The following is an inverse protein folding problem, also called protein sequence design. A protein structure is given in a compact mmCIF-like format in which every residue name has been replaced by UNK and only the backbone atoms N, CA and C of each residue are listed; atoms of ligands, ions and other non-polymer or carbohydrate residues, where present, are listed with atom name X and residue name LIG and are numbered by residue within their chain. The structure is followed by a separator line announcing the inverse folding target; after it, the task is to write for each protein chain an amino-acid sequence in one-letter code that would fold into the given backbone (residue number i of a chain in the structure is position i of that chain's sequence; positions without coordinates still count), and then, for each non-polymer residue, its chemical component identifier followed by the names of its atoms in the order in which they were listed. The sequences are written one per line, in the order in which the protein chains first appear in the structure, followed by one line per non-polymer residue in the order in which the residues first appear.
data_IF_610123573864
#
_entry.id   IF_610123573864
#
_cell.length_a   1.000
_cell.length_b   1.000
_cell.length_c   1.000
_cell.angle_alpha   90.00
_cell.angle_beta   90.00
_cell.angle_gamma   90.00
#
_symmetry.space_group_name_H-M   'P 1'
#
loop_
_entity.id
_entity.type
_entity.pdbx_description
1 polymer ?
#
# COMPACT_ATOMS: atom_id res chain seq x y z
N UNK A 1 -27.65 -25.02 -16.01
CA UNK A 1 -26.79 -24.32 -14.93
C UNK A 1 -25.64 -23.26 -15.65
N UNK A 2 -26.08 -22.69 -16.24
CA UNK A 2 -24.73 -22.19 -17.05
C UNK A 2 -23.63 -21.23 -16.78
N UNK A 3 -22.72 -21.67 -16.23
CA UNK A 3 -21.54 -21.04 -15.34
C UNK A 3 -21.01 -19.86 -16.51
N UNK A 4 -21.56 -18.35 -15.75
CA UNK A 4 -21.43 -17.23 -16.64
C UNK A 4 -20.07 -16.67 -16.97
N UNK A 5 -19.00 -17.66 -16.27
CA UNK A 5 -17.55 -16.77 -16.73
C UNK A 5 -16.93 -17.88 -17.33
N UNK A 6 -16.73 -18.63 -18.41
CA UNK A 6 -16.08 -19.06 -19.40
C UNK A 6 -15.39 -18.82 -20.27
N UNK A 7 -15.23 -17.35 -20.21
CA UNK A 7 -14.79 -16.83 -21.25
C UNK A 7 -13.15 -16.99 -20.67
N UNK A 8 -11.96 -17.22 -21.66
CA UNK A 8 -10.43 -17.66 -21.33
C UNK A 8 -10.41 -16.07 -20.47
N UNK A 9 -9.00 -15.75 -19.39
CA UNK A 9 -9.10 -14.06 -19.13
C UNK A 9 -7.77 -13.66 -20.17
N UNK A 10 -8.44 -12.48 -20.47
CA UNK A 10 -8.17 -11.44 -21.02
C UNK A 10 -7.49 -10.46 -19.95
N UNK A 11 -6.67 -9.96 -20.45
CA UNK A 11 -5.63 -8.87 -19.68
C UNK A 11 -6.91 -7.39 -19.62
N UNK A 12 -7.68 -6.95 -20.49
CA UNK A 12 -8.89 -5.91 -20.93
C UNK A 12 -9.96 -6.18 -20.10
N UNK A 13 -10.14 -7.53 -19.32
CA UNK A 13 -11.01 -7.87 -18.52
C UNK A 13 -10.70 -7.44 -17.31
N UNK A 14 -9.10 -6.84 -16.81
CA UNK A 14 -9.11 -5.96 -15.52
C UNK A 14 -9.71 -4.36 -15.91
N UNK A 15 -9.87 -4.03 -17.04
CA UNK A 15 -9.98 -2.53 -17.29
C UNK A 15 -11.63 -2.60 -16.89
N UNK A 16 -12.89 -3.49 -16.72
CA UNK A 16 -13.54 -3.43 -15.67
C UNK A 16 -13.71 -3.16 -14.42
N UNK A 17 -14.23 -2.11 -13.83
CA UNK A 17 -14.31 -1.76 -12.27
C UNK A 17 -14.62 -2.80 -11.30
N UNK A 18 -16.25 -3.49 -12.13
CA UNK A 18 -16.78 -4.29 -11.43
C UNK A 18 -16.15 -5.85 -11.19
N UNK A 19 -15.22 -6.29 -12.67
CA UNK A 19 -14.82 -7.67 -12.60
C UNK A 19 -13.75 -6.89 -11.64
N UNK A 20 -12.83 -6.28 -11.68
CA UNK A 20 -11.36 -6.01 -10.54
C UNK A 20 -12.14 -6.19 -9.22
N UNK A 21 -13.18 -5.20 -9.02
CA UNK A 21 -13.83 -5.61 -7.47
C UNK A 21 -13.90 -7.07 -7.08
N UNK A 22 -14.77 -7.88 -8.20
CA UNK A 22 -15.43 -9.58 -7.60
C UNK A 22 -13.58 -9.74 -7.28
N UNK A 23 -12.97 -9.64 -8.42
CA UNK A 23 -11.41 -10.65 -8.56
C UNK A 23 -11.03 -10.05 -6.59
N UNK A 24 -11.18 -9.03 -6.52
CA UNK A 24 -10.43 -8.45 -5.13
C UNK A 24 -10.72 -9.14 -3.93
N UNK A 25 -12.71 -8.94 -4.05
CA UNK A 25 -13.49 -10.06 -3.16
C UNK A 25 -12.63 -11.49 -2.83
N UNK A 26 -12.65 -12.37 -4.13
CA UNK A 26 -12.44 -13.50 -4.47
C UNK A 26 -10.90 -13.66 -3.62
N UNK A 27 -9.74 -12.75 -3.70
CA UNK A 27 -8.84 -12.83 -3.89
C UNK A 27 -8.62 -12.52 -2.00
N UNK A 28 -9.47 -11.29 -1.77
CA UNK A 28 -9.60 -11.33 -0.20
C UNK A 28 -9.51 -12.43 0.54
N UNK A 29 -10.52 -13.60 0.38
CA UNK A 29 -11.27 -14.24 0.84
C UNK A 29 -10.03 -15.50 0.68
N UNK A 30 -9.14 -15.67 -0.44
CA UNK A 30 -8.29 -16.33 -0.15
C UNK A 30 -7.35 -16.47 0.52
N UNK A 31 -6.36 -15.30 0.67
CA UNK A 31 -5.71 -14.81 1.31
C UNK A 31 -6.27 -15.13 3.13
N UNK A 32 -7.31 -14.91 3.42
CA UNK A 32 -8.00 -15.02 4.89
C UNK A 32 -7.98 -16.67 4.97
N UNK A 33 -8.38 -17.39 4.39
CA UNK A 33 -8.41 -19.00 4.02
C UNK A 33 -6.52 -19.37 4.24
N UNK A 34 -6.08 -19.04 3.81
CA UNK A 34 -4.56 -19.07 3.42
C UNK A 34 -4.03 -19.11 4.70
N UNK A 35 -4.32 -17.50 5.54
CA UNK A 35 -3.61 -17.63 6.62
C UNK A 35 -4.04 -18.25 7.86
N UNK A 36 -5.43 -18.41 8.02
CA UNK A 36 -5.67 -19.58 9.01
C UNK A 36 -5.55 -20.55 8.61
N UNK A 37 -5.33 -21.66 7.21
CA UNK A 37 -4.83 -22.58 7.35
C UNK A 37 -3.02 -22.52 7.79
N UNK A 38 -2.60 -21.73 7.65
CA UNK A 38 -0.85 -21.23 8.15
C UNK A 38 -1.02 -21.10 9.75
N UNK A 39 -2.07 -20.67 9.99
CA UNK A 39 -2.24 -20.86 11.97
C UNK A 39 -2.31 -22.22 12.69
N UNK A 40 -3.47 -23.09 11.56
CA UNK A 40 -3.60 -24.14 11.98
C UNK A 40 -2.02 -25.02 11.82
N UNK A 41 -1.67 -25.41 10.79
CA UNK A 41 -0.22 -25.62 11.06
C UNK A 41 0.58 -25.47 11.79
N UNK A 42 1.02 -24.01 11.93
CA UNK A 42 1.59 -23.74 13.31
C UNK A 42 1.08 -24.19 14.40
N UNK A 43 0.15 -24.46 14.35
CA UNK A 43 -0.10 -25.17 15.84
C UNK A 43 -0.34 -26.81 15.73
N UNK A 44 -0.77 -27.24 14.76
CA UNK A 44 -0.45 -28.50 14.78
C UNK A 44 1.07 -28.91 14.87
N UNK A 45 2.13 -28.00 14.39
CA UNK A 45 3.44 -28.47 14.44
C UNK A 45 3.85 -28.24 16.19
N UNK A 46 2.97 -27.70 16.84
CA UNK A 46 3.17 -27.83 18.52
C UNK A 46 3.04 -29.04 19.24
N UNK A 47 2.50 -29.84 18.73
CA UNK A 47 1.62 -31.10 18.77
C UNK A 47 2.77 -32.68 18.94
N UNK A 48 3.21 -32.78 20.36
CA UNK A 48 4.21 -33.81 20.26
C UNK A 48 4.04 -34.79 19.16
N UNK A 49 2.75 -35.12 18.98
CA UNK A 49 2.53 -36.65 18.10
C UNK A 49 2.61 -35.84 16.43
N UNK A 50 3.02 -34.95 16.09
CA UNK A 50 2.77 -34.21 14.90
C UNK A 50 3.52 -35.03 13.75
N UNK A 51 3.16 -35.06 12.67
CA UNK A 51 4.15 -35.50 11.54
C UNK A 51 4.81 -34.29 11.12
N UNK A 52 6.14 -33.29 11.65
CA UNK A 52 6.73 -32.30 11.44
C UNK A 52 7.01 -32.14 10.08
N UNK A 53 7.49 -33.34 9.34
CA UNK A 53 8.61 -33.07 7.75
C UNK A 53 7.16 -32.54 7.02
N UNK A 54 6.37 -33.42 7.03
CA UNK A 54 4.98 -33.14 6.13
C UNK A 54 4.62 -31.93 6.65
N UNK A 55 4.49 -31.19 7.89
CA UNK A 55 3.85 -30.17 8.14
C UNK A 55 4.82 -29.19 8.05
N UNK A 56 6.15 -29.07 7.84
CA UNK A 56 6.98 -28.03 7.44
C UNK A 56 6.93 -28.06 5.85
N UNK A 57 6.42 -28.85 5.10
CA UNK A 57 6.64 -28.66 3.68
C UNK A 57 5.07 -27.98 3.09
N UNK A 58 3.74 -28.74 3.93
CA UNK A 58 3.01 -27.74 4.06
C UNK A 58 2.88 -26.42 4.05
N UNK A 59 3.44 -25.73 5.34
CA UNK A 59 3.98 -24.57 5.80
C UNK A 59 4.55 -23.87 4.79
N UNK A 60 5.77 -24.09 4.07
CA UNK A 60 6.41 -23.67 3.22
C UNK A 60 5.24 -23.76 1.84
N UNK A 61 4.64 -23.97 1.36
CA UNK A 61 3.90 -24.31 0.42
C UNK A 61 2.32 -23.04 0.53
N UNK A 62 1.81 -23.34 1.49
CA UNK A 62 0.97 -22.26 2.14
C UNK A 62 1.34 -20.83 1.88
N UNK A 63 2.80 -20.55 2.77
CA UNK A 63 3.38 -19.34 2.78
C UNK A 63 3.76 -18.92 1.19
N UNK A 64 4.02 -19.84 0.76
CA UNK A 64 4.44 -19.45 -0.61
C UNK A 64 3.40 -19.16 -1.77
N UNK A 65 2.41 -19.46 -1.76
CA UNK A 65 0.79 -19.19 -2.19
C UNK A 65 0.19 -17.98 -1.62
N UNK A 66 0.00 -17.55 -0.20
CA UNK A 66 0.13 -16.67 0.45
C UNK A 66 0.81 -15.17 -0.22
N UNK A 67 2.08 -15.45 -0.11
CA UNK A 67 3.02 -14.34 -0.90
C UNK A 67 2.84 -14.28 -2.40
N UNK A 68 2.12 -15.38 -3.04
CA UNK A 68 1.99 -15.04 -4.45
C UNK A 68 0.84 -13.91 -4.36
N UNK A 69 -0.30 -14.65 -3.45
CA UNK A 69 -1.66 -14.05 -3.40
C UNK A 69 -1.89 -12.50 -2.99
N UNK A 70 -0.87 -12.50 -1.89
CA UNK A 70 -0.50 -11.23 -1.13
C UNK A 70 -0.19 -9.74 -2.52
N UNK A 71 1.07 -10.25 -3.16
CA UNK A 71 1.55 -9.70 -4.77
C UNK A 71 0.41 -9.38 -5.72
N UNK A 72 -0.37 -10.08 -5.91
CA UNK A 72 -1.55 -10.13 -6.81
C UNK A 72 -2.50 -8.93 -6.48
N UNK A 73 -2.52 -8.72 -5.03
CA UNK A 73 -3.60 -8.06 -4.32
C UNK A 73 -2.97 -6.54 -4.71
N UNK A 74 -1.88 -6.54 -4.35
CA UNK A 74 -0.64 -5.19 -4.49
C UNK A 74 -1.27 -4.76 -6.01
N UNK A 75 -0.55 -5.52 -6.64
CA UNK A 75 -0.95 -4.85 -8.35
C UNK A 75 -2.17 -5.22 -8.90
N UNK A 76 -3.29 -5.27 -7.78
CA UNK A 76 -4.87 -5.56 -8.56
C UNK A 76 -5.14 -3.46 -7.89
N UNK A 77 -4.81 -3.34 -6.97
CA UNK A 77 -4.89 -2.53 -5.94
C UNK A 77 -4.09 -1.14 -6.91
N UNK A 78 -3.25 -1.35 -7.42
CA UNK A 78 -2.39 0.01 -7.58
C UNK A 78 -2.87 0.31 -9.34
N UNK A 79 -3.26 -0.45 -9.88
CA UNK A 79 -3.83 -0.34 -10.97
C UNK A 79 -5.12 0.44 -10.96
N UNK A 80 -5.83 1.01 -9.81
CA UNK A 80 -7.10 1.44 -8.95
C UNK A 80 -6.25 3.22 -8.56
N UNK A 81 -4.99 2.96 -7.90
CA UNK A 81 -4.27 3.84 -7.96
C UNK A 81 -3.84 5.10 -8.70
N UNK A 82 -4.64 5.61 -9.88
CA UNK A 82 -4.03 7.19 -10.19
C UNK A 82 -5.04 7.73 -10.60
N UNK A 83 -6.07 8.21 -11.07
CA UNK A 83 -6.40 9.17 -12.25
C UNK A 83 -5.14 9.50 -12.98
N UNK A 84 -5.61 9.52 -14.49
CA UNK A 84 -4.68 9.74 -15.70
C UNK A 84 -3.92 10.90 -15.68
N UNK A 85 -5.04 12.00 -15.26
CA UNK A 85 -4.15 13.34 -14.68
C UNK A 85 -3.51 13.36 -13.74
N UNK A 86 -3.48 12.67 -12.43
CA UNK A 86 -2.76 13.01 -11.51
C UNK A 86 -1.48 11.86 -11.37
N UNK A 87 -1.21 11.19 -12.24
CA UNK A 87 -0.07 10.19 -12.46
C UNK A 87 1.00 11.04 -13.05
N UNK A 88 1.20 11.69 -14.10
CA UNK A 88 1.71 12.53 -14.72
C UNK A 88 1.94 13.50 -13.98
N UNK A 89 1.71 14.19 -12.72
CA UNK A 89 2.01 15.10 -12.21
C UNK A 89 3.04 14.78 -11.10
N UNK A 90 2.85 13.56 -10.82
CA UNK A 90 4.01 13.01 -9.45
C UNK A 90 4.84 12.48 -10.31
N UNK A 91 4.98 11.72 -11.29
CA UNK A 91 6.38 11.25 -11.84
C UNK A 91 7.45 12.64 -12.02
N UNK A 92 6.91 13.45 -12.06
CA UNK A 92 7.78 14.54 -12.07
C UNK A 92 8.93 15.11 -11.06
N UNK A 93 7.75 14.93 -9.93
CA UNK A 93 8.15 15.17 -8.24
C UNK A 93 9.03 13.95 -7.78
N UNK A 94 8.92 12.58 -8.12
CA UNK A 94 9.61 11.55 -7.98
C UNK A 94 10.94 11.08 -7.97
N UNK A 95 11.46 11.57 -9.30
CA UNK A 95 13.09 11.15 -9.81
C UNK A 95 14.30 11.91 -9.79
N UNK A 96 14.65 12.33 -8.54
CA UNK A 96 15.82 12.30 -8.25
C UNK A 96 16.40 11.27 -7.21
N UNK A 97 16.79 10.36 -6.79
CA UNK A 97 18.23 10.07 -5.70
C UNK A 97 17.58 9.49 -4.02
N UNK A 98 17.73 7.99 -3.73
CA UNK A 98 18.68 7.64 -2.90
C UNK A 98 18.90 6.22 -3.69
N UNK A 99 20.19 5.86 -3.75
CA UNK A 99 21.07 5.85 -3.33
C UNK A 99 22.77 6.07 -3.73
N UNK A 100 23.53 6.94 -3.34
CA UNK A 100 25.03 6.82 -3.17
C UNK A 100 25.97 7.72 -3.62
N UNK A 101 26.42 8.35 -2.27
CA UNK A 101 27.55 8.82 -2.03
C UNK A 101 28.04 10.45 -2.94
N UNK A 102 29.40 11.11 -2.35
CA UNK A 102 29.15 12.71 -1.80
C UNK A 102 29.74 13.86 -2.81
N UNK A 103 29.29 14.64 -2.62
CA UNK A 103 29.71 16.25 -3.08
C UNK A 103 28.81 17.17 -2.57
N UNK A 104 29.79 17.75 -1.80
CA UNK A 104 29.23 19.19 -0.93
C UNK A 104 29.14 20.14 -2.52
N UNK A 105 28.26 20.55 -2.63
CA UNK A 105 27.73 21.92 -3.42
C UNK A 105 26.26 22.68 -3.00
N UNK A 106 26.52 24.00 -2.28
CA UNK A 106 25.50 24.57 -2.61
C UNK A 106 24.26 24.46 -2.28
N UNK A 107 23.63 24.96 -1.26
CA UNK A 107 22.37 25.85 -1.00
C UNK A 107 21.84 26.50 -2.17
N UNK A 108 21.03 25.97 -3.10
CA UNK A 108 20.18 26.97 -3.96
C UNK A 108 19.07 26.74 -3.67
N UNK A 109 18.37 27.80 -2.69
CA UNK A 109 17.11 28.01 -2.66
C UNK A 109 16.15 27.95 -3.93
N UNK A 110 15.42 26.94 -4.04
CA UNK A 110 14.93 26.53 -5.11
C UNK A 110 13.57 27.23 -4.81
N UNK A 111 13.17 27.89 -5.66
CA UNK A 111 11.34 28.77 -5.76
C UNK A 111 10.40 27.75 -5.79
N UNK A 112 9.65 28.07 -4.43
CA UNK A 112 8.75 27.34 -4.09
C UNK A 112 7.65 26.88 -4.51
N UNK A 113 7.23 26.35 -5.50
CA UNK A 113 5.91 25.94 -6.44
C UNK A 113 4.47 26.80 -5.09
N UNK A 114 4.04 27.75 -6.23
CA UNK A 114 2.82 28.36 -5.48
C UNK A 114 2.04 27.56 -4.81
N UNK A 115 1.94 27.75 -3.40
CA UNK A 115 1.08 27.00 -2.71
C UNK A 115 -0.26 27.03 -3.24
N UNK A 116 -1.35 25.82 -2.89
CA UNK A 116 -2.71 26.14 -3.31
C UNK A 116 -3.36 27.22 -2.46
N UNK A 117 -3.41 27.91 -1.94
CA UNK A 117 -3.39 29.44 -1.33
C UNK A 117 -4.60 29.93 -2.08
N UNK A 118 -5.56 29.43 -1.67
CA UNK A 118 -7.18 30.07 -2.10
C UNK A 118 -7.03 31.66 -1.96
N UNK A 119 -6.03 32.02 -1.58
CA UNK A 119 -6.20 33.57 -1.17
C UNK A 119 -4.52 34.25 -0.96
N UNK A 120 -4.33 35.57 -1.44
CA UNK A 120 -3.00 36.20 -1.04
C UNK A 120 -2.77 35.80 0.37
N UNK A 121 -3.29 35.86 1.38
CA UNK A 121 -3.67 36.18 2.69
C UNK A 121 -3.22 34.90 3.10
N UNK A 122 -3.82 33.65 2.40
CA UNK A 122 -2.82 32.55 3.01
C UNK A 122 -2.06 32.18 2.55
N UNK A 123 -1.74 32.46 1.43
CA UNK A 123 -0.02 32.23 0.86
C UNK A 123 0.96 33.12 2.37
N UNK A 124 0.84 34.41 2.17
CA UNK A 124 1.47 34.92 3.54
C UNK A 124 1.73 34.52 4.79
N UNK A 125 0.64 33.89 5.42
CA UNK A 125 0.40 32.72 6.22
C UNK A 125 1.96 31.68 5.94
N UNK A 126 1.53 31.00 5.43
CA UNK A 126 2.40 29.81 4.92
C UNK A 126 3.60 29.71 5.25
N UNK A 127 3.51 30.87 4.45
CA UNK A 127 5.17 31.90 3.91
C UNK A 127 6.32 31.70 5.73
N UNK A 128 5.04 32.15 6.34
CA UNK A 128 5.42 32.34 7.67
C UNK A 128 5.78 30.89 8.59
N UNK A 129 5.43 29.95 8.25
CA UNK A 129 5.16 29.08 9.36
C UNK A 129 6.91 27.73 8.88
N UNK A 130 6.82 28.18 7.81
CA UNK A 130 8.43 27.48 7.44
C UNK A 130 7.82 25.91 7.07
N UNK A 131 9.41 25.20 6.91
CA UNK A 131 8.77 23.64 6.53
C UNK A 131 8.71 22.80 7.69
N UNK A 132 8.11 22.09 7.97
CA UNK A 132 7.16 21.20 8.63
C UNK A 132 8.83 19.97 9.23
N UNK A 133 9.30 20.13 10.16
CA UNK A 133 10.49 19.08 10.64
C UNK A 133 10.23 17.84 10.95
N UNK A 134 10.81 16.83 11.00
CA UNK A 134 10.49 15.80 11.71
C UNK A 134 9.94 15.10 13.40
N UNK A 135 10.86 16.45 14.00
CA UNK A 135 11.04 16.65 15.36
C UNK A 135 9.50 17.38 15.71
N UNK A 136 8.45 18.36 15.08
CA UNK A 136 7.45 18.89 15.43
C UNK A 136 6.35 17.80 15.00
N UNK A 137 6.35 16.48 14.28
CA UNK A 137 5.94 14.98 14.51
C UNK A 137 5.84 14.61 15.47
N UNK A 138 7.08 14.24 15.93
CA UNK A 138 7.29 13.57 17.04
C UNK A 138 6.51 14.05 18.17
N UNK A 139 6.89 15.52 18.36
CA UNK A 139 6.36 15.95 19.53
C UNK A 139 4.50 16.04 19.59
N UNK A 140 3.77 15.62 18.30
CA UNK A 140 2.28 15.67 18.96
C UNK A 140 2.07 14.88 19.22
N UNK A 141 1.31 14.66 20.08
CA UNK A 141 0.22 13.66 21.04
C UNK A 141 -0.92 13.33 20.32
N UNK A 142 -0.84 12.14 19.43
CA UNK A 142 -2.09 11.34 18.99
C UNK A 142 -2.90 11.08 19.77
N UNK A 143 -2.67 10.73 20.87
CA UNK A 143 -3.53 10.43 21.81
C UNK A 143 -4.56 11.60 22.47
N UNK A 144 -4.33 12.63 22.70
CA UNK A 144 -5.10 13.45 22.96
C UNK A 144 -5.31 14.08 21.69
N UNK A 145 -4.84 14.04 20.51
CA UNK A 145 -5.73 14.56 19.33
C UNK A 145 -6.76 13.53 18.99
N UNK A 146 -6.80 12.03 19.21
CA UNK A 146 -7.93 11.45 18.80
C UNK A 146 -9.21 11.44 19.60
N UNK A 147 -8.66 11.99 21.05
CA UNK A 147 -9.86 12.58 22.44
C UNK A 147 -10.50 13.26 21.46
N UNK A 148 -9.68 14.42 20.80
CA UNK A 148 -10.41 15.86 20.53
C UNK A 148 -11.75 15.52 19.29
N UNK A 149 -11.11 14.48 18.85
CA UNK A 149 -11.79 14.61 17.22
C UNK A 149 -12.86 13.45 17.57
N UNK A 150 -13.60 12.64 18.60
CA UNK A 150 -14.87 11.90 18.65
C UNK A 150 -15.18 12.43 19.87
N UNK A 151 -15.39 13.91 20.22
CA UNK A 151 -15.81 14.68 20.85
C UNK A 151 -16.71 15.53 19.81
#
# INVERSE_FOLDING_TARGET
MSHPDEHPFSESHLESPAYRERLMRKLNCLIAVLEVACAKVRQSLSQPEADAERLLRIQKNLNETLEVCQRARRALSNREELPAELSSHLGLIGSDQALSAPVLRARSERPRAPSDASSSAEAERFAKLGPIRSADIRSIDFDALARMLQS
#
